data_IF_989604363068
#
_entry.id   IF_989604363068
#
_cell.length_a   1.000
_cell.length_b   1.000
_cell.length_c   1.000
_cell.angle_alpha   90.00
_cell.angle_beta   90.00
_cell.angle_gamma   90.00
#
_symmetry.space_group_name_H-M   'P 1'
#
loop_
_entity.id
_entity.type
_entity.pdbx_description
1 polymer ?
#
# COMPACT_ATOMS: atom_id res chain seq x y z
N UNK A 1 5.81 10.82 -11.26
CA UNK A 1 4.13 10.19 -10.39
C UNK A 1 5.39 8.81 -10.41
N UNK A 2 4.74 8.41 -9.41
CA UNK A 2 5.09 6.95 -9.45
C UNK A 2 3.81 6.01 -10.52
N UNK A 3 4.10 4.77 -10.87
CA UNK A 3 3.21 4.23 -11.71
C UNK A 3 2.57 3.05 -10.22
N UNK A 4 1.58 2.56 -10.78
CA UNK A 4 0.63 1.65 -9.79
C UNK A 4 0.12 0.55 -10.95
N UNK A 5 0.00 -0.59 -9.88
CA UNK A 5 -0.77 -1.93 -10.54
C UNK A 5 -1.38 -2.67 -9.12
N UNK A 6 -2.33 -3.52 -9.20
CA UNK A 6 -3.37 -4.22 -8.45
C UNK A 6 -3.00 -4.97 -9.09
N UNK A 7 -2.81 -6.44 -7.62
CA UNK A 7 -3.24 -7.98 -8.28
C UNK A 7 -4.81 -8.01 -7.72
N UNK A 8 -5.33 -8.90 -8.25
CA UNK A 8 -6.72 -9.20 -8.73
C UNK A 8 -7.38 -9.35 -6.99
N UNK A 9 -6.36 -9.73 -6.52
CA UNK A 9 -6.87 -9.71 -4.81
C UNK A 9 -6.96 -8.40 -4.19
N UNK A 10 -5.94 -7.97 -4.56
CA UNK A 10 -6.73 -6.59 -3.98
C UNK A 10 -7.46 -5.98 -4.55
N UNK A 11 -7.86 -5.84 -5.80
CA UNK A 11 -9.35 -5.62 -6.36
C UNK A 11 -10.78 -6.25 -5.84
N UNK A 12 -10.40 -7.45 -5.32
CA UNK A 12 -11.44 -8.07 -4.51
C UNK A 12 -11.57 -7.33 -3.21
N UNK A 13 -10.62 -7.70 -2.30
CA UNK A 13 -10.57 -6.70 -1.12
C UNK A 13 -11.02 -5.21 -1.55
N UNK A 14 -10.81 -4.90 -2.25
CA UNK A 14 -11.36 -3.22 -2.11
C UNK A 14 -12.92 -3.41 -2.61
N UNK A 15 -13.46 -4.19 -3.04
CA UNK A 15 -14.79 -3.93 -3.37
C UNK A 15 -15.66 -4.37 -2.39
N UNK A 16 -14.79 -5.02 -1.08
CA UNK A 16 -15.43 -5.30 0.25
C UNK A 16 -15.50 -4.09 1.04
N UNK A 17 -14.62 -2.98 0.96
CA UNK A 17 -15.14 -1.46 1.85
C UNK A 17 -16.14 -1.22 1.36
N UNK A 18 -15.96 -0.10 2.59
CA UNK A 18 -17.01 0.86 2.25
C UNK A 18 -16.09 1.91 1.79
N UNK A 19 -17.65 2.61 1.19
CA UNK A 19 -17.13 3.92 0.56
C UNK A 19 -16.21 4.67 1.34
N UNK A 20 -16.75 4.85 3.02
CA UNK A 20 -15.59 5.63 3.60
C UNK A 20 -14.11 5.00 3.87
N UNK A 21 -14.21 3.76 3.60
CA UNK A 21 -12.98 3.16 3.48
C UNK A 21 -11.85 4.18 2.44
N UNK A 22 -12.70 3.56 1.44
CA UNK A 22 -12.21 4.10 -0.14
C UNK A 22 -11.42 4.98 -0.20
N UNK A 23 -12.39 6.00 0.27
CA UNK A 23 -11.85 7.58 0.60
C UNK A 23 -10.65 7.52 1.72
N UNK A 24 -10.74 6.68 2.42
CA UNK A 24 -10.04 7.26 3.24
C UNK A 24 -8.64 6.85 2.94
N UNK A 25 -8.05 5.71 2.36
CA UNK A 25 -7.34 5.13 1.60
C UNK A 25 -6.93 5.89 0.50
N UNK A 26 -7.72 6.51 -0.20
CA UNK A 26 -7.44 7.42 -1.33
C UNK A 26 -6.53 8.76 -0.89
N UNK A 27 -6.92 8.75 0.15
CA UNK A 27 -6.79 10.05 0.82
C UNK A 27 -5.27 10.11 1.67
N UNK A 28 -4.94 8.66 1.95
CA UNK A 28 -3.66 8.49 2.69
C UNK A 28 -2.86 8.33 1.61
N UNK A 29 -3.10 8.14 0.25
CA UNK A 29 -2.18 7.84 -1.12
C UNK A 29 -1.88 9.13 -1.58
N UNK A 30 -3.07 10.14 -1.39
CA UNK A 30 -2.51 11.08 -2.45
C UNK A 30 -1.44 12.69 -1.21
N UNK A 31 -2.03 12.60 0.02
CA UNK A 31 -1.12 13.13 1.09
C UNK A 31 -0.19 12.67 1.66
N UNK A 32 0.08 11.35 1.75
CA UNK A 32 1.20 11.14 2.18
C UNK A 32 2.23 10.32 1.20
N UNK A 33 1.41 8.80 0.62
CA UNK A 33 2.31 8.03 0.11
C UNK A 33 3.39 8.51 -0.85
N UNK A 34 2.24 9.45 -2.00
CA UNK A 34 2.97 9.86 -2.95
C UNK A 34 3.82 10.50 -3.18
N UNK A 35 3.90 11.55 -2.29
CA UNK A 35 4.86 12.66 -1.69
C UNK A 35 5.99 12.16 -1.24
N UNK A 36 5.66 10.88 -0.33
CA UNK A 36 6.81 10.44 0.40
C UNK A 36 7.73 9.22 -0.80
N UNK A 37 7.10 9.12 -1.56
CA UNK A 37 7.67 8.16 -2.73
C UNK A 37 8.30 8.84 -3.69
N UNK A 38 7.95 10.61 -3.84
CA UNK A 38 8.51 11.78 -4.52
C UNK A 38 10.01 12.27 -4.02
N UNK A 39 10.28 11.54 -2.55
CA UNK A 39 11.18 12.40 -1.75
C UNK A 39 12.02 11.45 -1.67
N UNK A 40 13.16 10.80 -2.48
CA UNK A 40 14.01 9.44 -1.93
C UNK A 40 15.12 9.69 -0.91
N UNK A 41 15.14 10.88 -0.21
CA UNK A 41 16.15 10.84 0.99
C UNK A 41 15.06 10.43 2.03
N UNK A 42 14.14 10.37 2.09
CA UNK A 42 13.05 10.05 3.62
C UNK A 42 12.30 8.97 3.14
N UNK A 43 12.80 8.06 4.46
CA UNK A 43 11.38 7.62 4.55
C UNK A 43 10.22 7.75 4.79
N UNK A 44 9.47 6.92 4.77
CA UNK A 44 7.75 7.24 4.65
C UNK A 44 7.76 7.77 6.39
N UNK A 45 6.50 8.74 5.88
CA UNK A 45 6.26 9.36 7.71
C UNK A 45 5.54 8.36 8.17
N UNK A 46 5.48 8.92 9.71
CA UNK A 46 4.38 8.30 10.68
C UNK A 46 2.95 8.49 9.67
N UNK A 47 2.30 8.23 9.63
CA UNK A 47 0.77 8.84 8.90
C UNK A 47 0.38 8.12 7.82
N UNK A 48 1.30 7.30 6.93
CA UNK A 48 1.11 6.07 6.46
C UNK A 48 2.36 5.36 7.01
N UNK A 49 2.16 4.61 7.67
CA UNK A 49 3.54 4.17 8.21
C UNK A 49 3.76 2.62 7.28
N UNK A 50 4.86 2.89 6.87
CA UNK A 50 5.59 1.80 5.58
C UNK A 50 6.39 0.64 6.31
N UNK A 51 6.48 -0.72 7.02
CA UNK A 51 7.09 -1.17 7.21
C UNK A 51 7.11 -3.02 7.15
N UNK A 52 8.27 -3.26 6.54
CA UNK A 52 8.16 -4.77 6.42
C UNK A 52 7.51 -5.63 7.02
N UNK A 53 7.20 -6.70 6.20
CA UNK A 53 6.31 -7.98 6.17
C UNK A 53 7.14 -8.93 6.69
N UNK A 54 7.13 -9.27 7.95
CA UNK A 54 8.60 -10.03 8.16
C UNK A 54 7.88 -11.46 7.59
N UNK A 55 6.98 -11.72 7.70
CA UNK A 55 7.00 -13.33 6.62
C UNK A 55 7.37 -13.67 5.10
N UNK A 56 7.17 -12.29 4.55
CA UNK A 56 7.32 -11.75 3.19
C UNK A 56 8.16 -10.97 2.67
N UNK A 57 9.61 -11.47 2.75
CA UNK A 57 10.84 -10.78 2.47
C UNK A 57 10.19 -9.84 1.11
N UNK A 58 10.04 -8.40 0.83
CA UNK A 58 9.87 -7.88 -0.17
C UNK A 58 8.38 -6.76 -0.30
N UNK A 59 7.36 -7.59 0.70
CA UNK A 59 6.16 -6.96 0.80
C UNK A 59 6.64 -5.63 2.12
N UNK A 60 5.44 -5.06 1.98
CA UNK A 60 5.69 -4.05 2.87
C UNK A 60 4.08 -3.30 3.21
N UNK A 61 4.02 -3.71 4.71
CA UNK A 61 2.36 -3.03 4.68
C UNK A 61 2.25 -1.59 4.84
N UNK A 62 1.28 -0.73 4.94
CA UNK A 62 0.71 0.35 5.37
C UNK A 62 -0.19 0.48 5.90
N UNK A 63 -0.19 1.02 6.93
CA UNK A 63 -1.50 1.65 7.43
C UNK A 63 -2.27 3.22 6.67
N UNK A 64 -3.35 3.18 6.46
CA UNK A 64 -3.77 3.83 5.46
C UNK A 64 -5.09 4.87 6.63
N UNK A 65 -5.44 3.67 8.14
CA UNK A 65 -6.80 4.05 8.75
C UNK A 65 -6.21 3.67 10.48
N UNK A 66 -6.71 3.94 11.55
CA UNK A 66 -6.47 3.64 12.60
C UNK A 66 -6.32 1.63 12.42
N UNK A 67 -7.30 1.31 11.53
CA UNK A 67 -7.38 -0.29 11.75
C UNK A 67 -7.19 -0.66 10.23
N UNK A 68 -6.94 0.33 9.39
CA UNK A 68 -6.87 0.14 7.82
C UNK A 68 -5.22 -0.16 7.47
N UNK A 69 -5.36 -1.64 6.99
CA UNK A 69 -3.94 -1.85 6.44
C UNK A 69 -3.97 -2.42 4.71
N UNK A 70 -2.71 -2.39 4.06
CA UNK A 70 -2.43 -2.48 2.76
C UNK A 70 -0.97 -3.22 2.57
N UNK A 71 -0.86 -4.03 1.60
CA UNK A 71 0.36 -4.61 1.38
C UNK A 71 0.79 -4.29 0.51
N UNK A 72 1.81 -3.97 0.31
CA UNK A 72 2.45 -3.57 -1.06
C UNK A 72 3.84 -4.31 -0.93
N UNK A 73 4.43 -3.99 -2.78
CA UNK A 73 5.71 -4.77 -3.12
C UNK A 73 5.96 -3.49 -4.28
N UNK A 74 7.33 -3.73 -4.76
CA UNK A 74 7.48 -2.54 -5.45
C UNK A 74 8.17 -3.18 -7.04
N UNK A 75 7.58 -3.18 -7.92
CA UNK A 75 8.24 -3.65 -9.85
C UNK A 75 9.24 -2.85 -10.28
N UNK A 76 9.70 -3.29 -11.31
CA UNK A 76 10.57 -2.85 -12.35
C UNK A 76 9.87 -1.86 -12.43
N UNK A 77 10.67 -0.55 -13.14
CA UNK A 77 10.50 0.61 -13.40
C UNK A 77 9.89 0.79 -14.69
N UNK A 78 8.22 1.26 -14.73
CA UNK A 78 7.69 0.84 -16.15
C UNK A 78 7.71 2.79 -16.99
N UNK A 79 8.43 3.26 -16.53
CA UNK A 79 8.70 4.83 -16.71
C UNK A 79 9.97 5.19 -16.00
N UNK A 80 11.00 5.23 -16.65
CA UNK A 80 12.66 5.68 -16.17
C UNK A 80 12.55 6.59 -14.91
N UNK A 81 12.95 6.76 -13.88
CA UNK A 81 13.14 7.03 -13.00
C UNK A 81 11.96 7.32 -11.55
N UNK A 82 10.55 6.73 -12.44
CA UNK A 82 9.54 6.47 -11.52
C UNK A 82 9.03 5.31 -11.17
N UNK A 83 8.94 4.95 -9.47
CA UNK A 83 8.76 3.96 -8.75
C UNK A 83 7.45 3.50 -9.10
N UNK A 84 7.64 1.82 -9.44
CA UNK A 84 6.65 1.13 -9.88
C UNK A 84 6.10 0.28 -8.45
N UNK A 85 4.69 1.10 -8.46
CA UNK A 85 4.31 0.39 -7.11
C UNK A 85 3.05 -0.98 -7.05
N UNK A 86 3.55 -2.11 -6.69
CA UNK A 86 2.10 -2.95 -6.77
C UNK A 86 1.67 -3.41 -5.60
N UNK A 87 0.10 -2.97 -5.67
CA UNK A 87 -0.84 -3.34 -4.73
C UNK A 87 -1.36 -4.56 -4.80
N UNK A 88 -0.85 -5.16 -3.51
CA UNK A 88 -1.25 -6.64 -2.71
C UNK A 88 -2.92 -7.07 -2.07
N UNK A 89 -2.53 -6.47 -0.77
CA UNK A 89 -3.79 -6.41 -0.43
C UNK A 89 -4.72 -5.34 0.41
N UNK A 90 -5.67 -5.13 0.58
CA UNK A 90 -6.28 -3.88 1.70
C UNK A 90 -7.43 -4.61 2.36
N UNK A 91 -7.33 -3.89 3.55
CA UNK A 91 -8.79 -4.38 4.40
C UNK A 91 -8.21 -3.80 5.57
N UNK A 92 -8.68 -4.10 6.86
CA UNK A 92 -8.35 -3.95 7.95
C UNK A 92 -7.23 -4.70 8.79
N UNK A 93 -6.98 -5.00 9.56
CA UNK A 93 -5.29 -5.52 10.36
C UNK A 93 -5.63 -7.26 10.03
N UNK A 94 -7.30 -7.55 9.87
CA UNK A 94 -7.25 -8.82 10.12
C UNK A 94 -6.90 -9.52 8.27
N UNK A 95 -6.21 -8.76 7.44
CA UNK A 95 -5.82 -9.53 6.43
C UNK A 95 -4.30 -10.02 6.54
N UNK A 96 -3.90 -9.85 7.84
CA UNK A 96 -2.86 -10.33 8.48
C UNK A 96 -3.07 -12.20 9.26
N UNK A 97 -4.88 -12.16 9.24
CA UNK A 97 -5.15 -13.26 9.99
C UNK A 97 -5.39 -13.93 8.98
N UNK A 98 -5.11 -15.59 8.26
CA UNK A 98 -3.72 -16.00 8.31
C UNK A 98 -2.98 -14.84 7.71
N UNK A 99 -1.63 -15.61 7.89
CA UNK A 99 -0.66 -14.27 7.35
C UNK A 99 -0.94 -13.94 5.72
N UNK A 100 -0.78 -12.72 5.64
CA UNK A 100 -1.05 -12.42 4.03
C UNK A 100 -0.08 -13.38 3.24
N UNK A 101 -0.30 -13.51 2.46
CA UNK A 101 -0.35 -14.22 0.72
C UNK A 101 0.25 -13.22 0.13
N UNK A 102 1.20 -13.57 -0.61
CA UNK A 102 1.72 -13.30 -2.15
C UNK A 102 0.72 -11.97 -2.80
#
# INVERSE_FOLDING_TARGET
MPTFETLPRFERDWKNLTRQQQAAFRKAIREYFVPDLAAPDRPFRPGPRVTGVTAHPGVFEMTWDNDGRATVSYGEERIAGQVHVIWRRIGTHAIFTPPPGP
#
